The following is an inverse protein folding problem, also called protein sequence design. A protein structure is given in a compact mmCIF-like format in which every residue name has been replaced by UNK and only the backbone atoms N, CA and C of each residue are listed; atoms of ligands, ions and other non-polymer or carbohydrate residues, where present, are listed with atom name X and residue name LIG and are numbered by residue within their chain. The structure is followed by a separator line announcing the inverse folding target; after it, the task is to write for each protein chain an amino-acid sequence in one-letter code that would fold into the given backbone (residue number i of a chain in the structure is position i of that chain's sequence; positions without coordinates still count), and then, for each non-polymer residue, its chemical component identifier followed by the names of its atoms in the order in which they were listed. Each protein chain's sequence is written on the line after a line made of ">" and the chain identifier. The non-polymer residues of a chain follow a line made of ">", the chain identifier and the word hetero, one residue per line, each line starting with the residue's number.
data_IF_209136537864
#
_entry.id   IF_209136537864
#
_cell.length_a   1.000
_cell.length_b   1.000
_cell.length_c   1.000
_cell.angle_alpha   90.00
_cell.angle_beta   90.00
_cell.angle_gamma   90.00
#
_symmetry.space_group_name_H-M   'P 1'
#
loop_
_entity.id
_entity.type
_entity.pdbx_description
1 polymer ?
#
# COMPACT_ATOMS: atom_id res chain seq x y z
N UNK A 1 26.42 56.08 23.83
CA UNK A 1 25.28 54.48 23.74
C UNK A 1 24.53 54.98 22.86
N UNK A 2 24.42 54.40 21.97
CA UNK A 2 23.78 54.37 20.41
C UNK A 2 23.23 52.99 20.46
N UNK A 3 21.73 52.79 20.33
CA UNK A 3 21.24 51.26 20.16
C UNK A 3 19.98 51.56 18.78
N UNK A 4 20.77 50.37 18.30
CA UNK A 4 19.79 50.11 16.80
C UNK A 4 18.53 50.63 16.58
N UNK A 5 17.78 51.16 15.62
CA UNK A 5 16.34 51.43 15.50
C UNK A 5 15.79 50.23 14.41
N UNK A 6 15.05 49.60 15.29
CA UNK A 6 14.49 48.64 14.25
C UNK A 6 13.16 49.09 13.24
N UNK A 7 13.40 49.31 12.11
CA UNK A 7 12.41 49.39 11.00
C UNK A 7 11.71 48.25 10.60
N UNK A 8 10.10 48.46 11.04
CA UNK A 8 8.99 47.81 10.74
C UNK A 8 8.71 47.81 9.07
N UNK A 9 9.08 46.97 8.17
CA UNK A 9 8.07 47.39 6.84
C UNK A 9 6.76 46.64 6.51
N UNK A 10 5.78 47.39 6.89
CA UNK A 10 4.41 47.30 7.11
C UNK A 10 4.00 46.56 5.39
N UNK A 11 3.56 45.73 4.94
CA UNK A 11 3.45 45.82 3.33
C UNK A 11 2.08 45.39 3.81
N UNK A 12 0.97 46.38 2.89
CA UNK A 12 -0.54 46.30 3.20
C UNK A 12 -0.60 46.00 1.77
N UNK A 13 -1.59 44.43 1.66
CA UNK A 13 -1.73 44.04 0.30
C UNK A 13 -2.95 44.85 0.28
N UNK A 14 -3.52 45.57 -0.96
CA UNK A 14 -5.10 45.52 -1.19
C UNK A 14 -5.37 44.54 -1.86
N UNK A 15 -6.68 43.50 -1.29
CA UNK A 15 -7.28 42.72 -1.76
C UNK A 15 -8.83 43.49 -2.53
N UNK A 16 -8.27 44.03 -3.53
CA UNK A 16 -9.73 44.50 -4.42
C UNK A 16 -10.60 43.63 -5.16
N UNK A 17 -11.58 43.62 -4.22
CA UNK A 17 -13.22 43.28 -4.23
C UNK A 17 -13.54 43.33 -5.88
N UNK A 18 -13.68 42.08 -6.32
CA UNK A 18 -14.85 41.92 -7.09
C UNK A 18 -15.98 41.05 -6.57
N UNK A 19 -17.03 42.16 -6.79
CA UNK A 19 -18.40 42.56 -6.75
C UNK A 19 -19.21 41.46 -8.07
N UNK A 20 -19.50 40.32 -7.49
CA UNK A 20 -20.55 39.47 -8.27
C UNK A 20 -22.09 39.57 -7.99
N UNK A 21 -22.88 40.23 -8.79
CA UNK A 21 -24.28 40.49 -9.16
C UNK A 21 -25.31 39.30 -7.95
N UNK A 22 -26.14 39.65 -7.08
CA UNK A 22 -26.86 38.93 -6.65
C UNK A 22 -27.69 38.05 -7.79
N UNK A 23 -27.98 36.59 -8.01
CA UNK A 23 -28.77 35.76 -8.60
C UNK A 23 -29.21 35.27 -7.29
N UNK A 24 -31.14 35.73 -7.08
CA UNK A 24 -31.79 35.58 -6.51
C UNK A 24 -32.14 33.91 -6.76
N UNK A 25 -31.56 32.63 -6.47
CA UNK A 25 -32.51 31.73 -6.67
C UNK A 25 -33.08 30.75 -5.06
N UNK A 26 -34.43 30.94 -4.86
CA UNK A 26 -35.28 30.48 -3.78
C UNK A 26 -35.48 28.98 -4.14
N UNK A 27 -34.86 28.20 -3.22
CA UNK A 27 -35.38 26.83 -2.98
C UNK A 27 -35.43 26.91 -1.33
N UNK A 28 -36.69 26.61 -0.90
CA UNK A 28 -37.15 25.69 0.10
C UNK A 28 -36.88 24.44 -0.37
N UNK A 29 -36.30 23.54 0.88
CA UNK A 29 -37.09 22.64 1.24
C UNK A 29 -35.75 21.48 2.18
N UNK A 30 -35.37 21.13 2.95
CA UNK A 30 -35.33 20.01 4.10
C UNK A 30 -35.11 18.72 3.52
N UNK A 31 -33.93 18.01 3.42
CA UNK A 31 -33.56 16.67 3.36
C UNK A 31 -32.44 16.21 3.86
N UNK A 32 -32.54 15.85 4.67
CA UNK A 32 -31.96 15.34 6.12
C UNK A 32 -30.48 14.74 5.55
N UNK A 33 -29.28 15.12 6.28
CA UNK A 33 -27.91 14.68 5.98
C UNK A 33 -27.80 13.31 6.76
N UNK A 34 -27.28 12.41 5.44
CA UNK A 34 -27.01 11.15 6.36
C UNK A 34 -26.14 10.52 5.57
N UNK A 35 -24.55 10.87 5.83
CA UNK A 35 -23.73 11.01 5.67
C UNK A 35 -23.08 9.76 6.61
N UNK A 36 -23.96 8.64 7.02
CA UNK A 36 -23.74 7.36 7.87
C UNK A 36 -23.01 6.51 7.13
N UNK A 37 -21.82 5.76 7.43
CA UNK A 37 -20.95 4.83 6.65
C UNK A 37 -22.11 3.60 6.53
N UNK A 38 -22.68 3.35 5.33
CA UNK A 38 -23.24 2.16 4.59
C UNK A 38 -23.05 0.72 5.07
N UNK A 39 -23.42 -0.25 6.43
CA UNK A 39 -22.86 -1.11 7.34
C UNK A 39 -22.21 -1.78 5.75
N UNK A 40 -21.03 -2.36 5.91
CA UNK A 40 -20.75 -3.59 4.75
C UNK A 40 -22.01 -4.44 4.82
N UNK A 41 -22.51 -4.29 3.47
CA UNK A 41 -23.71 -5.45 2.94
C UNK A 41 -22.33 -6.36 2.24
N UNK A 42 -22.73 -7.89 3.52
CA UNK A 42 -22.34 -8.62 3.22
C UNK A 42 -22.98 -9.29 2.13
N UNK A 43 -22.56 -8.92 0.84
CA UNK A 43 -23.09 -9.08 -0.36
C UNK A 43 -23.11 -10.84 -0.27
N UNK A 44 -23.84 -11.41 -0.40
CA UNK A 44 -23.98 -12.71 -1.06
C UNK A 44 -23.31 -12.45 -2.59
N UNK A 45 -21.70 -13.13 -2.00
CA UNK A 45 -21.12 -13.15 -3.58
C UNK A 45 -21.47 -14.34 -4.67
N UNK A 46 -21.86 -12.93 -5.46
CA UNK A 46 -21.97 -13.52 -7.03
C UNK A 46 -20.19 -13.83 -6.90
N UNK A 47 -19.85 -15.10 -7.49
CA UNK A 47 -18.70 -15.54 -7.84
C UNK A 47 -18.22 -14.39 -9.53
N UNK A 48 -17.27 -13.47 -9.12
CA UNK A 48 -16.78 -12.82 -10.43
C UNK A 48 -15.57 -14.09 -10.60
N UNK A 49 -15.86 -14.12 -12.06
CA UNK A 49 -14.54 -15.20 -12.57
C UNK A 49 -12.98 -14.91 -12.62
N UNK A 50 -13.78 -13.48 -11.62
CA UNK A 50 -11.46 -12.95 -11.91
C UNK A 50 -11.15 -13.00 -10.32
N UNK A 51 -11.97 -13.45 -9.52
CA UNK A 51 -11.60 -13.48 -7.87
C UNK A 51 -10.92 -15.10 -7.75
N UNK A 52 -9.40 -14.89 -7.43
CA UNK A 52 -9.36 -16.73 -7.02
C UNK A 52 -9.60 -16.80 -5.61
N UNK A 53 -10.54 -17.79 -6.05
CA UNK A 53 -11.09 -18.32 -4.82
C UNK A 53 -10.70 -18.77 -3.35
N UNK A 54 -11.39 -18.47 -2.67
CA UNK A 54 -11.00 -18.07 -1.19
C UNK A 54 -10.04 -19.52 -0.56
N UNK A 55 -9.05 -19.01 -0.63
CA UNK A 55 -7.79 -19.88 0.39
C UNK A 55 -7.81 -21.45 0.33
N UNK A 56 -8.29 -22.32 -0.62
CA UNK A 56 -7.82 -23.36 -0.39
C UNK A 56 -6.69 -23.97 -1.57
N UNK A 57 -5.99 -24.85 -0.86
CA UNK A 57 -4.49 -25.44 -1.20
C UNK A 57 -5.36 -26.04 -2.72
N UNK A 58 -4.01 -25.30 -3.28
CA UNK A 58 -3.98 -25.54 -4.88
C UNK A 58 -2.73 -25.22 -5.45
N UNK A 59 -2.25 -25.57 -6.62
CA UNK A 59 -1.17 -25.30 -7.50
C UNK A 59 -0.59 -23.68 -7.38
N UNK A 60 0.81 -23.90 -7.00
CA UNK A 60 1.40 -22.35 -7.03
C UNK A 60 0.80 -21.51 -8.51
N UNK A 61 1.85 -20.61 -8.76
CA UNK A 61 1.27 -19.95 -9.94
C UNK A 61 1.85 -20.62 -11.10
N UNK A 62 1.25 -21.12 -12.27
CA UNK A 62 1.21 -21.45 -13.37
C UNK A 62 2.94 -20.73 -14.07
N UNK A 63 3.51 -21.47 -14.67
CA UNK A 63 4.82 -21.34 -15.45
C UNK A 63 5.97 -20.79 -14.62
N UNK A 64 5.49 -20.72 -13.61
CA UNK A 64 7.46 -20.11 -12.64
C UNK A 64 6.38 -20.18 -11.31
N UNK A 65 6.54 -19.39 -10.09
CA UNK A 65 6.93 -18.94 -8.97
C UNK A 65 6.88 -17.64 -8.58
N UNK A 66 6.33 -17.23 -7.61
CA UNK A 66 6.69 -16.14 -6.83
C UNK A 66 7.80 -16.22 -5.35
N UNK A 67 8.65 -15.26 -5.64
CA UNK A 67 9.30 -15.00 -4.02
C UNK A 67 8.56 -14.23 -3.18
N UNK A 68 9.25 -14.08 -1.94
CA UNK A 68 8.43 -13.70 -0.69
C UNK A 68 9.86 -12.56 -0.20
N UNK A 69 9.72 -11.38 0.37
CA UNK A 69 10.35 -10.80 1.12
C UNK A 69 9.63 -10.35 2.08
N UNK A 70 10.16 -9.91 3.13
CA UNK A 70 9.74 -9.37 4.27
C UNK A 70 11.37 -7.85 4.64
N UNK A 71 10.44 -7.36 5.15
CA UNK A 71 11.67 -5.92 6.05
C UNK A 71 11.27 -5.20 6.98
N UNK A 72 12.06 -5.05 8.14
CA UNK A 72 11.70 -3.47 8.98
C UNK A 72 11.92 -2.61 8.96
N UNK A 73 13.00 -2.07 7.58
CA UNK A 73 13.89 -1.41 7.14
C UNK A 73 13.71 -0.64 5.86
N UNK A 74 13.44 0.63 5.29
CA UNK A 74 13.68 0.97 4.61
C UNK A 74 14.84 1.38 3.84
N UNK A 75 15.46 1.05 3.05
CA UNK A 75 16.70 1.10 2.58
C UNK A 75 16.60 2.05 1.24
N UNK A 76 17.96 2.73 1.29
CA UNK A 76 18.51 3.62 0.16
C UNK A 76 18.24 3.09 -1.08
N UNK A 77 18.78 3.57 -2.02
CA UNK A 77 19.08 2.49 -3.40
C UNK A 77 20.23 1.89 -3.53
N UNK A 78 20.38 0.69 -3.96
CA UNK A 78 21.55 -0.61 -3.74
C UNK A 78 21.96 -0.59 -2.76
N UNK A 79 21.52 -0.32 -1.46
CA UNK A 79 21.77 -0.37 0.29
C UNK A 79 20.96 -1.40 0.74
N UNK A 80 21.88 -1.89 2.16
CA UNK A 80 20.65 -3.29 2.71
C UNK A 80 20.52 -4.23 1.93
N UNK A 81 19.89 -5.29 2.94
CA UNK A 81 19.53 -6.31 2.99
C UNK A 81 17.77 -6.81 3.34
N UNK A 82 16.70 -7.37 2.39
CA UNK A 82 15.48 -7.85 2.78
C UNK A 82 16.00 -8.39 4.41
N UNK A 83 15.22 -8.44 5.30
CA UNK A 83 15.53 -9.49 6.52
C UNK A 83 15.20 -10.70 6.16
N UNK A 84 14.50 -11.45 5.01
CA UNK A 84 14.30 -12.62 4.95
C UNK A 84 13.96 -12.82 3.77
N UNK A 85 14.06 -13.17 2.39
CA UNK A 85 13.52 -14.00 1.73
C UNK A 85 13.47 -15.13 1.48
N UNK A 86 12.01 -15.73 0.90
CA UNK A 86 12.08 -17.52 0.62
C UNK A 86 11.24 -17.54 -0.81
N UNK A 87 12.94 -18.30 -1.63
CA UNK A 87 11.88 -18.60 -2.60
C UNK A 87 11.27 -19.72 -2.95
N UNK A 88 10.12 -19.74 -4.21
CA UNK A 88 9.26 -20.23 -4.86
C UNK A 88 8.32 -20.32 -3.07
N UNK A 89 7.84 -19.47 -2.65
CA UNK A 89 6.94 -19.37 -1.57
C UNK A 89 5.81 -19.73 -2.12
N UNK A 90 5.13 -20.08 -3.30
CA UNK A 90 3.35 -20.52 -3.73
C UNK A 90 3.78 -21.85 -3.86
N UNK A 91 4.97 -22.62 -4.57
CA UNK A 91 5.47 -23.89 -4.99
C UNK A 91 5.43 -24.15 -3.93
N UNK A 92 6.25 -24.20 -3.02
CA UNK A 92 6.83 -24.67 -1.57
C UNK A 92 5.73 -24.95 -0.43
N UNK A 93 4.40 -24.03 -0.55
CA UNK A 93 3.40 -24.04 0.29
C UNK A 93 2.11 -24.47 -0.54
N UNK A 94 1.80 -25.08 -2.02
CA UNK A 94 0.83 -24.74 -2.40
C UNK A 94 -0.21 -23.90 -2.49
N UNK A 95 0.01 -22.89 -2.48
CA UNK A 95 -0.80 -21.47 -2.44
C UNK A 95 -0.40 -20.46 -3.09
N UNK A 96 -1.54 -20.03 -3.63
CA UNK A 96 -1.72 -18.59 -4.25
C UNK A 96 -1.52 -17.38 -4.23
N UNK A 97 -1.87 -17.39 -2.38
CA UNK A 97 -1.87 -15.95 -1.83
C UNK A 97 -0.92 -16.10 -0.62
N UNK A 98 -0.69 -14.83 -0.30
CA UNK A 98 0.05 -14.67 1.23
C UNK A 98 -0.75 -13.82 2.45
N UNK A 99 -1.04 -14.77 3.41
CA UNK A 99 -1.57 -14.01 4.36
C UNK A 99 -0.93 -13.87 5.48
N UNK A 100 -0.84 -12.04 5.32
CA UNK A 100 0.19 -11.34 6.40
C UNK A 100 0.36 -11.74 7.77
N UNK A 101 -0.72 -12.23 8.43
CA UNK A 101 -1.25 -12.52 9.42
C UNK A 101 -0.59 -13.84 9.88
N UNK A 102 -0.59 -14.87 8.74
CA UNK A 102 -0.39 -16.21 8.93
C UNK A 102 0.30 -16.99 7.89
N UNK A 103 1.84 -16.07 7.69
CA UNK A 103 2.65 -16.86 6.56
C UNK A 103 3.23 -18.03 7.14
N UNK A 104 3.29 -18.61 6.36
CA UNK A 104 3.81 -20.29 6.15
C UNK A 104 5.19 -20.70 6.24
N UNK A 105 6.09 -19.53 6.15
CA UNK A 105 7.43 -19.03 6.93
C UNK A 105 7.86 -18.82 7.94
N UNK A 106 8.06 -19.65 9.07
CA UNK A 106 8.23 -18.72 10.38
C UNK A 106 9.78 -18.17 10.02
N UNK A 107 10.86 -17.83 9.22
CA UNK A 107 11.48 -17.41 9.19
C UNK A 107 10.70 -15.84 8.95
N UNK A 108 9.94 -15.70 7.73
CA UNK A 108 9.35 -14.16 7.46
C UNK A 108 8.98 -13.75 8.80
N UNK A 109 8.61 -12.69 8.73
CA UNK A 109 8.05 -11.41 9.61
C UNK A 109 6.00 -10.91 9.37
N UNK A 110 5.69 -11.65 10.13
CA UNK A 110 4.10 -11.20 10.19
C UNK A 110 3.72 -9.69 10.62
N UNK A 111 2.59 -9.28 10.06
CA UNK A 111 2.49 -8.22 10.42
C UNK A 111 2.24 -7.52 12.20
N UNK A 112 1.64 -8.56 12.85
CA UNK A 112 1.19 -8.57 14.21
C UNK A 112 1.89 -8.62 15.18
N UNK A 113 3.54 -9.12 14.71
CA UNK A 113 4.85 -9.49 15.20
C UNK A 113 5.24 -8.42 15.22
N UNK A 114 5.32 -7.36 14.20
CA UNK A 114 6.06 -6.40 14.09
C UNK A 114 5.67 -4.97 14.60
N UNK A 115 4.03 -4.76 14.49
CA UNK A 115 2.84 -3.48 14.49
C UNK A 115 2.36 -4.48 16.15
N UNK A 116 2.88 -3.24 17.16
CA UNK A 116 2.01 -3.58 18.42
C UNK A 116 0.53 -3.49 18.10
N UNK A 117 -0.19 -4.10 19.37
CA UNK A 117 -1.82 -3.60 19.59
C UNK A 117 -1.87 -2.16 19.94
N UNK A 118 -2.89 -1.48 18.92
CA UNK A 118 -3.27 0.39 19.59
C UNK A 118 -2.65 1.08 18.63
N UNK A 119 -1.52 0.90 17.72
CA UNK A 119 -0.76 1.83 17.04
C UNK A 119 -1.92 1.77 15.90
N UNK A 120 -1.72 2.82 15.48
CA UNK A 120 -2.30 3.52 14.17
C UNK A 120 -1.46 3.45 13.21
N UNK A 121 -1.80 2.69 11.97
CA UNK A 121 -1.16 2.64 10.63
C UNK A 121 -1.97 2.80 9.35
N UNK A 122 -1.03 2.76 8.49
CA UNK A 122 -1.40 3.09 7.09
C UNK A 122 -1.04 2.02 6.18
N UNK A 123 -1.44 1.29 5.69
CA UNK A 123 -0.91 0.28 4.59
C UNK A 123 -1.38 1.19 2.89
N UNK A 124 -0.09 0.78 2.78
CA UNK A 124 0.45 1.57 0.90
C UNK A 124 1.19 0.41 0.35
N UNK A 125 0.31 0.73 -1.23
CA UNK A 125 1.45 0.08 -2.25
C UNK A 125 2.43 0.28 -3.02
N UNK A 126 3.30 -0.08 -3.41
CA UNK A 126 4.69 0.55 -4.50
C UNK A 126 4.22 -0.50 -5.34
N UNK A 127 4.82 -0.20 -6.64
CA UNK A 127 5.14 -0.57 -8.08
C UNK A 127 3.92 -1.79 -8.31
N UNK A 128 2.52 -1.42 -7.83
CA UNK A 128 1.30 -2.42 -8.61
C UNK A 128 1.37 -2.54 -9.90
N UNK A 129 1.66 -0.57 -10.84
CA UNK A 129 1.39 -0.91 -11.88
C UNK A 129 2.10 -2.09 -12.90
N UNK A 130 3.53 -2.28 -12.09
CA UNK A 130 4.24 -3.70 -12.92
C UNK A 130 4.18 -4.70 -12.48
N UNK A 131 2.83 -4.39 -11.99
CA UNK A 131 2.09 -6.33 -10.79
C UNK A 131 0.96 -6.44 -10.59
N UNK A 132 0.12 -6.00 -11.96
CA UNK A 132 -1.10 -5.45 -12.33
C UNK A 132 -2.33 -7.18 -11.42
N UNK A 133 -1.94 -8.00 -11.49
CA UNK A 133 -2.47 -9.25 -11.11
C UNK A 133 -2.75 -9.22 -9.67
N UNK A 134 -1.90 -8.64 -8.60
CA UNK A 134 -2.19 -8.72 -7.08
C UNK A 134 -3.70 -8.20 -7.14
N UNK A 135 -4.11 -8.45 -5.96
CA UNK A 135 -5.44 -8.72 -5.05
C UNK A 135 -5.32 -8.52 -3.56
N UNK A 136 -4.81 -7.17 -3.56
CA UNK A 136 -5.47 -7.30 -1.76
C UNK A 136 -6.72 -7.33 -1.07
N UNK A 137 -6.54 -8.55 0.17
CA UNK A 137 -7.94 -8.93 0.49
C UNK A 137 -7.46 -8.08 2.05
N UNK A 138 -7.97 -6.89 2.28
CA UNK A 138 -8.48 -6.31 3.89
C UNK A 138 -9.85 -6.21 4.21
N UNK A 139 -9.58 -7.15 5.35
CA UNK A 139 -11.21 -7.20 6.21
C UNK A 139 -12.13 -7.99 5.33
N UNK A 140 -11.57 -9.14 4.29
CA UNK A 140 -12.67 -9.38 3.45
C UNK A 140 -12.85 -8.56 1.96
N UNK A 141 -12.53 -7.41 2.36
CA UNK A 141 -12.79 -6.57 0.79
C UNK A 141 -11.60 -6.97 -0.08
N UNK A 142 -12.16 -7.25 -1.32
CA UNK A 142 -10.84 -7.85 -2.35
C UNK A 142 -11.03 -6.10 -3.54
N UNK A 143 -9.88 -6.05 -3.42
CA UNK A 143 -9.53 -4.58 -4.00
C UNK A 143 -8.14 -5.06 -4.88
N UNK A 144 -8.13 -4.95 -6.60
CA UNK A 144 -6.50 -4.70 -7.21
C UNK A 144 -5.79 -3.89 -6.69
N UNK A 145 -4.60 -4.53 -6.41
CA UNK A 145 -3.41 -3.76 -6.12
C UNK A 145 -2.97 -2.89 -6.33
N UNK A 146 -3.28 -2.41 -7.89
CA UNK A 146 -3.57 -1.10 -8.95
C UNK A 146 -4.16 -0.10 -8.46
N UNK A 147 -5.29 -0.50 -7.91
CA UNK A 147 -6.46 0.31 -7.33
C UNK A 147 -5.80 1.10 -6.12
N UNK A 148 -5.53 0.35 -5.16
CA UNK A 148 -5.08 0.60 -3.95
C UNK A 148 -4.17 1.65 -4.00
N UNK A 149 -3.66 1.19 -4.67
CA UNK A 149 -1.66 2.18 -5.02
C UNK A 149 -2.41 3.48 -5.41
N UNK A 150 -3.76 3.63 -6.43
CA UNK A 150 -4.03 4.91 -7.18
C UNK A 150 -4.80 5.75 -6.10
N UNK A 151 -5.23 5.13 -5.17
CA UNK A 151 -5.98 5.54 -3.60
C UNK A 151 -4.99 6.27 -2.84
N UNK A 152 -4.14 5.83 -2.56
CA UNK A 152 -3.00 5.79 -1.92
C UNK A 152 -2.45 7.56 -2.17
N UNK A 153 -2.09 7.04 -3.72
CA UNK A 153 -1.69 8.42 -4.42
C UNK A 153 -2.53 9.83 -4.79
N UNK A 154 -3.78 9.20 -4.99
CA UNK A 154 -5.14 10.61 -4.49
C UNK A 154 -5.40 11.15 -3.37
N UNK A 155 -4.81 10.31 -2.06
CA UNK A 155 -4.64 10.64 -0.88
C UNK A 155 -3.30 11.86 -0.50
N UNK A 156 -2.57 11.37 -1.01
CA UNK A 156 -1.15 12.41 -1.38
C UNK A 156 -1.20 13.26 -1.63
N UNK A 157 -1.72 12.99 -2.85
CA UNK A 157 -2.27 14.64 -3.53
C UNK A 157 -3.19 15.62 -3.04
N UNK A 158 -4.11 14.97 -2.17
CA UNK A 158 -4.65 15.62 -1.76
C UNK A 158 -6.52 15.75 -2.28
N UNK A 159 -6.30 14.91 -2.64
CA UNK A 159 -7.49 14.58 -3.94
C UNK A 159 -8.66 13.85 -3.81
N UNK A 160 -8.43 12.89 -2.71
CA UNK A 160 -9.25 12.27 -1.49
C UNK A 160 -8.99 12.48 -0.20
N UNK A 161 -9.79 12.22 0.87
CA UNK A 161 -9.53 11.51 2.06
C UNK A 161 -9.59 10.61 2.60
N UNK A 162 -10.08 9.92 1.59
CA UNK A 162 -10.02 8.08 1.78
C UNK A 162 -8.97 7.38 1.78
N UNK A 163 -8.19 7.67 2.85
CA UNK A 163 -7.59 6.39 3.16
C UNK A 163 -7.49 5.99 4.76
N UNK A 164 -7.92 5.02 5.02
CA UNK A 164 -8.01 3.97 5.98
C UNK A 164 -7.08 4.33 6.92
N UNK A 165 -7.32 4.38 8.62
CA UNK A 165 -6.20 3.92 9.51
C UNK A 165 -6.37 3.04 10.27
N UNK A 166 -5.92 1.98 10.12
CA UNK A 166 -5.99 0.65 10.70
C UNK A 166 -5.21 0.66 12.13
N UNK A 167 -5.28 -0.36 12.82
CA UNK A 167 -4.78 -0.45 14.40
C UNK A 167 -5.13 -2.58 14.79
N UNK A 168 -4.45 -2.73 15.08
CA UNK A 168 -4.73 -4.03 15.72
C UNK A 168 -5.01 -3.66 17.06
N UNK A 169 -5.69 -5.07 17.19
CA UNK A 169 -6.82 -5.05 19.19
C UNK A 169 -7.79 -4.30 18.36
N UNK A 170 -8.35 -3.67 19.37
CA UNK A 170 -9.39 -2.53 19.48
C UNK A 170 -9.74 -1.34 18.74
N UNK A 171 -10.25 -0.75 17.70
CA UNK A 171 -10.73 0.17 17.39
C UNK A 171 -10.87 1.07 17.76
N UNK A 172 -10.46 2.56 17.90
CA UNK A 172 -10.68 3.78 18.23
C UNK A 172 -11.78 4.87 17.41
N UNK A 173 -12.38 5.60 17.08
CA UNK A 173 -13.39 6.39 16.87
C UNK A 173 -12.25 6.68 14.79
N UNK A 174 -12.98 6.27 14.21
CA UNK A 174 -12.28 7.43 12.97
C UNK A 174 -10.94 5.63 12.79
N UNK A 175 -10.98 4.85 13.35
CA UNK A 175 -10.04 3.53 12.88
C UNK A 175 -10.63 2.35 12.74
N UNK A 176 -9.98 1.84 11.69
CA UNK A 176 -10.50 0.28 11.39
C UNK A 176 -9.41 -0.78 12.09
N UNK A 177 -10.17 -1.87 12.70
CA UNK A 177 -9.60 -3.01 13.10
C UNK A 177 -9.32 -3.63 11.84
N UNK A 178 -7.86 -4.22 12.13
CA UNK A 178 -7.24 -4.89 11.03
C UNK A 178 -7.72 -6.38 11.38
N UNK A 179 -8.56 -6.86 10.76
CA UNK A 179 -8.92 -8.49 11.23
C UNK A 179 -8.14 -9.86 10.12
N UNK A 180 -8.08 -9.14 8.88
CA UNK A 180 -7.61 -9.91 8.12
C UNK A 180 -6.50 -8.61 7.02
N UNK A 181 -5.46 -9.62 6.39
CA UNK A 181 -4.79 -8.60 5.34
C UNK A 181 -4.10 -10.06 4.87
N UNK A 182 -4.17 -9.99 3.33
CA UNK A 182 -3.40 -10.89 2.64
C UNK A 182 -3.88 -10.42 0.65
N UNK A 183 -2.74 -10.93 0.47
CA UNK A 183 -2.44 -10.58 -0.88
C UNK A 183 -2.84 -12.12 -2.30
N UNK A 184 -3.34 -11.73 -3.22
CA UNK A 184 -3.78 -13.00 -3.65
C UNK A 184 -3.44 -12.90 -5.27
N UNK A 185 -3.04 -13.80 -5.99
CA UNK A 185 -3.37 -13.62 -7.63
C UNK A 185 -3.73 -14.71 -7.90
N UNK A 186 -4.04 -14.16 -9.54
CA UNK A 186 -4.71 -15.36 -10.25
C UNK A 186 -3.72 -16.50 -10.53
N UNK A 187 -4.02 -17.45 -10.86
CA UNK A 187 -3.23 -19.02 -11.45
C UNK A 187 -2.18 -18.84 -12.64
N UNK A 188 -2.50 -17.50 -13.56
CA UNK A 188 -2.42 -17.11 -14.86
C UNK A 188 -1.29 -15.86 -14.90
N UNK A 189 -1.26 -15.11 -13.38
CA UNK A 189 -0.67 -14.21 -12.70
C UNK A 189 0.91 -13.59 -13.89
N UNK A 190 1.52 -15.13 -14.07
CA UNK A 190 2.65 -14.72 -14.52
C UNK A 190 2.53 -14.86 -15.79
N UNK A 191 2.14 -15.70 -16.90
CA UNK A 191 1.70 -16.18 -18.00
C UNK A 191 0.56 -14.53 -18.68
N UNK A 192 0.05 -13.95 -17.97
CA UNK A 192 -0.87 -12.86 -18.30
C UNK A 192 -0.14 -11.61 -18.21
N UNK A 193 1.07 -11.85 -17.64
CA UNK A 193 2.02 -10.32 -17.20
C UNK A 193 1.87 -9.52 -16.17
N UNK A 194 0.82 -9.87 -14.66
CA UNK A 194 0.51 -9.68 -13.98
C UNK A 194 1.20 -9.60 -12.67
N UNK A 195 2.28 -10.08 -12.53
CA UNK A 195 3.63 -10.34 -11.58
C UNK A 195 5.01 -9.56 -12.76
N UNK A 196 5.22 -9.56 -12.02
CA UNK A 196 6.81 -8.48 -12.83
C UNK A 196 8.05 -9.47 -13.02
N UNK A 197 8.35 -10.08 -13.61
CA UNK A 197 10.01 -11.14 -13.23
C UNK A 197 10.65 -9.72 -13.20
N UNK A 198 11.43 -10.66 -12.10
CA UNK A 198 12.88 -9.49 -11.73
C UNK A 198 14.21 -11.09 -10.82
N UNK A 199 15.19 -10.33 -11.05
CA UNK A 199 16.17 -11.56 -10.19
C UNK A 199 15.89 -11.18 -8.28
N UNK A 200 15.88 -11.86 -7.67
CA UNK A 200 16.33 -12.36 -6.04
C UNK A 200 17.42 -11.21 -5.79
N UNK A 201 18.74 -11.58 -6.55
CA UNK A 201 19.89 -10.35 -5.61
C UNK A 201 19.24 -9.15 -5.66
N UNK A 202 18.48 -8.36 -6.80
CA UNK A 202 18.20 -7.18 -6.96
C UNK A 202 17.36 -6.31 -5.90
N UNK A 203 16.16 -7.84 -6.02
CA UNK A 203 15.38 -6.93 -4.97
C UNK A 203 16.33 -7.26 -3.63
N UNK A 204 16.79 -8.04 -2.90
CA UNK A 204 17.29 -8.48 -1.54
C UNK A 204 17.87 -7.17 -1.47
N UNK A 205 18.93 -6.80 -2.32
CA UNK A 205 19.96 -5.34 -2.03
C UNK A 205 19.28 -3.94 -2.34
N UNK A 206 17.86 -4.20 -2.82
CA UNK A 206 17.48 -2.76 -2.71
C UNK A 206 17.80 -2.23 -4.25
N UNK A 207 18.53 -2.75 -4.99
CA UNK A 207 18.71 -2.17 -6.38
C UNK A 207 17.47 -1.34 -7.55
N UNK A 208 17.64 -0.42 -7.76
CA UNK A 208 16.46 0.37 -8.66
C UNK A 208 16.34 -0.32 -9.55
N UNK A 209 14.89 -0.10 -9.76
CA UNK A 209 14.77 -0.41 -11.40
C UNK A 209 15.08 0.36 -12.45
N UNK A 210 14.62 0.38 -13.53
CA UNK A 210 15.12 1.06 -14.87
C UNK A 210 14.06 1.84 -14.59
N UNK A 211 13.33 2.71 -13.71
CA UNK A 211 12.58 4.08 -13.95
C UNK A 211 13.03 4.55 -12.25
N UNK A 212 13.81 3.98 -11.44
CA UNK A 212 14.03 4.05 -9.72
C UNK A 212 13.53 3.39 -9.36
N UNK A 213 12.16 2.58 -9.63
CA UNK A 213 11.24 1.50 -8.64
C UNK A 213 12.08 1.07 -7.19
N UNK A 214 11.24 1.06 -6.64
CA UNK A 214 11.71 0.56 -5.54
C UNK A 214 11.72 -1.32 -5.40
N UNK A 215 13.06 -1.92 -4.64
CA UNK A 215 12.86 -2.92 -4.61
C UNK A 215 13.09 -3.68 -6.31
N UNK A 216 13.89 -3.12 -7.35
CA UNK A 216 13.93 -3.79 -8.60
C UNK A 216 12.50 -3.58 -9.30
N UNK A 217 11.51 -2.82 -8.76
CA UNK A 217 9.88 -3.06 -9.20
C UNK A 217 9.22 -4.01 -8.91
N UNK A 218 9.94 -4.97 -7.62
CA UNK A 218 8.75 -5.65 -7.23
C UNK A 218 7.79 -5.07 -6.63
N UNK A 219 6.74 -5.95 -6.10
CA UNK A 219 5.54 -5.38 -5.59
C UNK A 219 5.33 -5.32 -4.35
N UNK A 220 5.70 -3.95 -4.01
CA UNK A 220 6.06 -3.61 -2.29
C UNK A 220 4.80 -3.28 -1.69
N UNK A 221 4.29 -4.04 -0.47
CA UNK A 221 3.28 -3.62 0.46
C UNK A 221 4.23 -3.37 1.43
N UNK A 222 3.53 -1.95 2.22
CA UNK A 222 4.11 -1.47 3.40
C UNK A 222 2.86 -1.08 4.35
N UNK A 223 3.67 -1.47 5.95
CA UNK A 223 2.81 -0.04 6.96
C UNK A 223 3.56 0.46 7.71
N UNK A 224 2.77 2.06 7.79
CA UNK A 224 3.25 2.60 7.68
C UNK A 224 2.42 3.57 9.34
N UNK A 225 3.58 3.59 10.39
CA UNK A 225 2.46 4.32 11.63
C UNK A 225 1.97 5.95 10.61
N UNK A 226 0.83 6.20 11.79
CA UNK A 226 0.06 6.99 11.03
C UNK A 226 0.10 8.51 11.22
N UNK A 227 1.21 8.41 12.61
CA UNK A 227 1.65 9.91 13.13
C UNK A 227 2.98 10.43 12.50
N UNK A 228 3.95 9.55 11.59
CA UNK A 228 5.32 9.52 11.16
C UNK A 228 5.18 8.91 9.53
N UNK A 229 3.60 9.05 8.92
CA UNK A 229 2.85 8.58 7.32
C UNK A 229 4.31 9.58 6.61
N UNK A 230 5.35 9.50 5.75
CA UNK A 230 6.07 9.88 4.52
C UNK A 230 5.84 8.85 3.87
N UNK A 231 5.47 9.69 2.71
CA UNK A 231 6.38 8.86 1.64
C UNK A 231 7.29 9.29 0.38
N UNK A 232 8.24 8.76 -0.44
CA UNK A 232 8.88 9.40 -0.69
C UNK A 232 8.20 9.26 -2.29
N UNK A 233 8.10 10.67 -2.88
CA UNK A 233 7.59 10.99 -4.10
C UNK A 233 7.80 10.02 -5.07
N UNK A 234 8.72 9.54 -5.34
CA UNK A 234 9.85 8.89 -6.44
C UNK A 234 9.41 7.43 -6.63
N UNK A 235 9.13 7.06 -5.39
CA UNK A 235 9.23 5.12 -5.27
C UNK A 235 8.41 5.14 -5.13
N UNK A 236 7.22 6.16 -4.30
CA UNK A 236 5.97 5.34 -3.31
C UNK A 236 5.85 4.54 -1.96
N UNK A 237 7.31 4.75 -1.73
CA UNK A 237 6.98 3.81 -0.49
C UNK A 237 7.75 4.41 0.48
N UNK A 238 7.49 4.50 1.99
CA UNK A 238 7.91 5.09 3.43
C UNK A 238 9.45 5.69 3.12
N UNK A 239 9.97 7.34 3.35
CA UNK A 239 10.81 7.55 3.24
C UNK A 239 11.51 7.03 4.67
N UNK A 240 13.41 7.16 4.93
CA UNK A 240 13.96 6.78 5.56
C UNK A 240 12.90 7.05 7.83
N UNK A 241 12.92 8.56 7.80
CA UNK A 241 12.29 8.80 8.88
C UNK A 241 10.30 7.91 8.95
N UNK A 242 10.00 7.52 7.59
CA UNK A 242 8.18 7.58 7.09
C UNK A 242 7.76 6.85 8.17
N UNK A 243 8.27 6.32 9.46
CA UNK A 243 7.38 5.15 10.18
C UNK A 243 7.30 3.78 9.58
N UNK A 244 7.80 3.31 8.97
CA UNK A 244 7.84 1.98 8.53
C UNK A 244 7.59 1.09 9.31
N UNK A 245 6.51 0.18 9.63
CA UNK A 245 6.79 -1.07 10.83
C UNK A 245 6.50 -2.27 10.15
N UNK A 246 6.25 -2.35 9.01
CA UNK A 246 5.79 -3.76 8.61
C UNK A 246 6.35 -3.66 6.66
N UNK A 247 6.79 -4.19 6.18
CA UNK A 247 7.36 -4.44 4.74
C UNK A 247 7.19 -5.93 4.33
N UNK A 248 6.57 -6.31 3.21
CA UNK A 248 6.83 -7.32 2.09
C UNK A 248 6.93 -7.01 1.11
N UNK A 249 7.21 -7.90 0.18
CA UNK A 249 7.71 -7.39 -1.66
C UNK A 249 7.48 -9.07 -2.14
N UNK A 250 6.68 -9.10 -2.81
CA UNK A 250 6.62 -10.11 -3.85
C UNK A 250 6.61 -10.25 -5.41
N UNK A 251 7.44 -11.19 -6.19
CA UNK A 251 7.88 -10.83 -7.31
C UNK A 251 8.17 -12.20 -8.00
N UNK A 252 7.89 -12.84 -9.36
CA UNK A 252 8.30 -13.44 -10.12
C UNK A 252 9.91 -13.88 -9.81
N UNK A 253 10.58 -14.66 -9.42
CA UNK A 253 11.85 -14.76 -10.13
C UNK A 253 12.14 -15.54 -11.37
N UNK A 254 12.99 -14.66 -12.00
CA UNK A 254 13.13 -15.13 -13.31
C UNK A 254 14.59 -15.84 -13.37
N UNK A 255 14.97 -16.52 -13.35
CA UNK A 255 16.78 -17.14 -13.66
C UNK A 255 16.99 -16.61 -14.70
N UNK A 256 18.16 -15.30 -14.86
CA UNK A 256 18.52 -14.94 -16.63
C UNK A 256 17.81 -13.31 -16.41
N UNK A 257 16.80 -13.26 -16.02
CA UNK A 257 16.46 -11.67 -16.51
C UNK A 257 17.87 -10.53 -15.64
N UNK A 258 17.71 -9.71 -15.98
CA UNK A 258 18.68 -8.75 -15.72
C UNK A 258 18.41 -8.03 -14.35
N UNK A 259 18.93 -7.65 -13.50
CA UNK A 259 18.42 -6.39 -12.83
C UNK A 259 17.83 -5.20 -13.91
N UNK A 260 16.85 -4.07 -13.70
CA UNK A 260 15.98 -3.68 -14.66
C UNK A 260 17.55 -2.03 -15.25
#
# INVERSE_FOLDING_TARGET
>A
MGGPRLFFLTISIAVMGLSCSENRFSMDKAGTDSNQPQPANEGQGGEDPRYPGRGEPGPGLAFGHFDLDTSSKVYSPSDGETDRHIHEYDDKYDVRHVDFFYMLDSKLKEIHELIPEGIPFRIVVANAHLSRGGFLDINGRFQRAVDYQARVNSFLKGTTTALDTFVLGAAGPGQVQLTKFSLHFDEDAIVSGGLIPTQTGCVVKNDPGQKGEYRNGALTIQALAADRFALDPGTGVATKDGGLLWEATIFWHKEGAGCY
#
